data_IF_868302553827
#
_entry.id   IF_868302553827
#
_cell.length_a   1.000
_cell.length_b   1.000
_cell.length_c   1.000
_cell.angle_alpha   90.00
_cell.angle_beta   90.00
_cell.angle_gamma   90.00
#
_symmetry.space_group_name_H-M   'P 1'
#
loop_
_entity.id
_entity.type
_entity.pdbx_description
1 polymer ?
#
# COMPACT_ATOMS: atom_id res chain seq x y z
N UNK A 1 -3.68 11.13 -10.67
CA UNK A 1 -2.81 12.48 -9.90
C UNK A 1 -1.49 11.53 -9.48
N UNK A 2 -0.30 12.23 -10.16
CA UNK A 2 0.91 12.00 -10.15
C UNK A 2 1.80 12.26 -8.79
N UNK A 3 2.34 11.15 -8.36
CA UNK A 3 3.26 11.31 -7.40
C UNK A 3 4.27 12.78 -6.83
N UNK A 4 4.65 13.46 -8.13
CA UNK A 4 4.95 14.74 -8.68
C UNK A 4 4.54 15.45 -7.64
N UNK A 5 3.12 15.99 -7.60
CA UNK A 5 2.49 16.83 -6.51
C UNK A 5 2.57 16.20 -4.99
N UNK A 6 3.58 17.13 -4.28
CA UNK A 6 3.85 17.04 -2.94
C UNK A 6 2.72 16.76 -2.06
N UNK A 7 1.59 17.43 -2.47
CA UNK A 7 0.09 17.04 -2.04
C UNK A 7 -0.22 15.82 -1.72
N UNK A 8 -0.15 14.98 -2.59
CA UNK A 8 -0.37 13.60 -2.77
C UNK A 8 0.43 13.07 -1.55
N UNK A 9 1.49 13.33 -1.68
CA UNK A 9 2.78 12.92 -0.68
C UNK A 9 1.66 12.70 0.55
N UNK A 10 2.19 14.01 1.02
CA UNK A 10 1.39 14.39 2.03
C UNK A 10 -0.15 13.87 2.66
N UNK A 11 -0.82 14.21 1.93
CA UNK A 11 -1.57 13.20 1.85
C UNK A 11 -2.26 11.47 2.58
N UNK A 12 -0.95 11.15 1.75
CA UNK A 12 -0.99 9.34 1.54
C UNK A 12 0.13 9.64 3.04
N UNK A 13 0.85 10.24 3.42
CA UNK A 13 1.42 10.24 4.87
C UNK A 13 0.71 10.06 6.03
N UNK A 14 -0.30 11.28 5.95
CA UNK A 14 -1.45 11.88 6.73
C UNK A 14 -2.66 10.48 6.83
N UNK A 15 -2.85 10.28 5.57
CA UNK A 15 -3.93 8.96 5.54
C UNK A 15 -3.41 7.71 6.45
N UNK A 16 -2.07 7.55 6.41
CA UNK A 16 -2.17 6.18 7.56
C UNK A 16 -0.98 6.87 8.83
N UNK A 17 -1.55 8.16 9.20
CA UNK A 17 -0.61 8.38 10.56
C UNK A 17 0.68 8.65 10.95
N UNK A 18 1.79 8.61 9.22
CA UNK A 18 3.05 8.44 9.04
C UNK A 18 3.51 7.34 9.72
N UNK A 19 2.52 6.06 9.58
CA UNK A 19 3.02 4.68 9.57
C UNK A 19 3.24 3.85 8.33
N UNK A 20 4.00 3.16 8.45
CA UNK A 20 4.19 1.95 7.34
C UNK A 20 3.18 1.71 6.75
N UNK A 21 2.40 1.58 5.33
CA UNK A 21 1.42 0.63 5.27
C UNK A 21 1.35 -0.87 5.37
N UNK A 22 2.42 -1.30 4.92
CA UNK A 22 2.66 -2.54 5.68
C UNK A 22 3.29 -3.24 6.67
N UNK A 23 3.53 -2.59 7.72
CA UNK A 23 4.72 -3.30 8.95
C UNK A 23 2.87 -3.08 10.06
N UNK A 24 2.67 -1.63 9.53
CA UNK A 24 1.63 -0.92 10.59
C UNK A 24 2.84 -0.78 12.18
N UNK A 25 3.95 -1.10 12.02
CA UNK A 25 4.76 -0.62 13.50
C UNK A 25 5.66 0.14 13.34
N UNK A 26 6.47 0.53 12.04
CA UNK A 26 7.25 1.67 11.98
C UNK A 26 6.65 2.59 11.27
N UNK A 27 7.64 4.03 11.58
CA UNK A 27 7.31 5.18 11.14
C UNK A 27 7.68 5.17 9.11
N UNK A 28 6.53 5.30 8.21
CA UNK A 28 7.14 5.28 6.91
C UNK A 28 8.16 6.70 6.68
N UNK A 29 8.85 6.38 5.63
CA UNK A 29 9.67 7.55 5.25
C UNK A 29 10.00 7.77 3.58
N UNK A 30 9.45 6.55 3.09
CA UNK A 30 9.48 7.37 1.69
C UNK A 30 7.80 6.38 0.90
N UNK A 31 7.85 6.30 -0.11
CA UNK A 31 6.53 5.63 -0.79
C UNK A 31 6.95 4.88 -1.50
N UNK A 32 5.80 3.86 -1.55
CA UNK A 32 6.31 2.40 -2.39
C UNK A 32 5.56 2.17 -3.09
N UNK A 33 6.01 1.52 -4.68
CA UNK A 33 4.55 1.12 -5.59
C UNK A 33 4.41 -0.43 -5.27
N UNK A 34 3.11 -0.68 -4.72
CA UNK A 34 2.26 -1.94 -4.83
C UNK A 34 2.24 -2.55 -5.60
N UNK A 35 2.16 -2.34 -7.13
CA UNK A 35 2.63 -2.89 -8.47
C UNK A 35 3.80 -2.23 -8.66
N UNK A 36 5.09 -3.47 -8.85
CA UNK A 36 6.16 -2.34 -9.22
C UNK A 36 6.78 -1.75 -10.83
N UNK A 37 7.44 -0.69 -10.42
CA UNK A 37 7.52 -0.42 -11.51
C UNK A 37 8.43 -0.85 -13.23
N UNK A 38 9.11 -2.17 -12.36
CA UNK A 38 9.57 -3.07 -13.41
C UNK A 38 8.42 -4.17 -14.20
N UNK A 39 7.67 -3.80 -13.40
CA UNK A 39 6.47 -4.79 -14.05
C UNK A 39 5.03 -3.89 -14.38
N UNK A 40 5.47 -2.72 -14.70
CA UNK A 40 4.06 -1.43 -15.67
C UNK A 40 3.97 -0.31 -14.45
N UNK A 41 3.64 -0.93 -13.24
CA UNK A 41 3.43 0.16 -12.25
C UNK A 41 3.24 1.69 -12.04
N UNK A 42 2.46 2.10 -12.21
CA UNK A 42 1.69 4.14 -12.48
C UNK A 42 2.18 4.28 -11.07
N UNK A 43 2.63 5.43 -11.54
CA UNK A 43 3.05 6.71 -10.39
C UNK A 43 1.87 7.19 -9.74
N UNK A 44 0.90 6.59 -10.03
CA UNK A 44 -0.78 7.29 -9.48
C UNK A 44 -0.89 6.75 -7.89
N UNK A 45 -1.16 7.79 -7.51
CA UNK A 45 -1.86 7.58 -5.85
C UNK A 45 -2.37 6.63 -5.01
N UNK A 46 -3.11 5.46 -6.39
CA UNK A 46 -4.32 4.75 -6.16
C UNK A 46 -2.63 3.25 -6.27
N UNK A 47 -1.58 3.53 -6.82
CA UNK A 47 -0.45 2.44 -6.75
C UNK A 47 0.33 2.61 -5.90
N UNK A 48 0.22 3.64 -4.76
CA UNK A 48 1.54 3.53 -3.56
C UNK A 48 1.30 3.64 -2.60
N UNK A 49 2.01 3.46 -1.22
CA UNK A 49 1.46 3.12 0.36
C UNK A 49 2.81 4.00 0.43
N UNK A 50 2.58 4.48 2.17
CA UNK A 50 3.68 4.66 2.85
C UNK A 50 4.55 3.36 3.25
N UNK A 51 5.93 3.76 3.30
CA UNK A 51 6.61 2.18 3.61
C UNK A 51 7.59 2.84 4.21
N UNK A 52 8.55 1.94 5.12
CA UNK A 52 9.50 2.22 6.01
C UNK A 52 10.57 1.65 4.69
N UNK A 53 11.57 1.95 5.33
CA UNK A 53 12.96 1.52 4.32
C UNK A 53 13.10 -0.26 4.75
N UNK A 54 12.96 -0.76 5.68
CA UNK A 54 13.10 -2.22 5.92
C UNK A 54 12.20 -2.97 4.90
N UNK A 55 10.70 -2.64 4.98
CA UNK A 55 9.63 -3.44 4.17
C UNK A 55 9.93 -2.98 2.58
N UNK A 56 10.39 -1.94 2.36
CA UNK A 56 10.24 -1.79 0.76
C UNK A 56 11.40 -2.20 0.28
N UNK A 57 13.14 -2.37 0.72
CA UNK A 57 13.75 -2.89 0.57
C UNK A 57 13.38 -4.65 0.68
N UNK A 58 12.76 -4.97 1.52
CA UNK A 58 12.39 -6.61 1.47
C UNK A 58 11.21 -6.95 0.34
N UNK A 59 10.37 -6.17 0.30
CA UNK A 59 9.84 -6.13 -1.20
C UNK A 59 10.05 -6.10 -2.68
N UNK A 60 10.96 -4.74 -2.61
CA UNK A 60 11.47 -4.68 -3.95
C UNK A 60 10.77 -4.56 -4.91
N UNK A 61 11.40 -5.55 -6.01
CA UNK A 61 10.73 -5.44 -7.39
C UNK A 61 9.26 -6.78 -7.06
N UNK A 62 8.96 -7.43 -6.20
CA UNK A 62 8.35 -8.38 -5.87
C UNK A 62 6.90 -8.05 -6.12
N UNK A 63 5.75 -8.42 -6.69
CA UNK A 63 4.43 -7.91 -6.23
C UNK A 63 4.29 -8.37 -4.97
N UNK A 64 3.16 -8.00 -4.69
CA UNK A 64 2.71 -8.16 -3.21
C UNK A 64 2.55 -9.85 -2.63
N UNK A 65 1.92 -10.60 -3.61
CA UNK A 65 1.49 -11.59 -3.28
C UNK A 65 2.95 -12.20 -3.64
N UNK A 66 4.14 -12.41 -4.29
CA UNK A 66 5.14 -13.05 -4.09
C UNK A 66 5.66 -12.42 -2.59
N UNK A 67 6.06 -11.10 -2.50
CA UNK A 67 6.38 -10.88 -1.05
C UNK A 67 5.90 -11.22 0.27
N UNK A 68 4.52 -11.19 0.23
CA UNK A 68 3.84 -11.82 1.56
C UNK A 68 3.76 -13.34 1.44
N UNK A 69 4.06 -13.98 0.11
CA UNK A 69 4.47 -15.69 0.34
C UNK A 69 5.70 -15.87 0.75
N UNK A 70 6.77 -14.97 0.28
CA UNK A 70 7.90 -15.02 0.85
C UNK A 70 8.61 -14.85 2.31
N UNK A 71 7.78 -14.00 2.87
CA UNK A 71 7.79 -13.82 4.12
C UNK A 71 6.84 -14.85 5.08
N UNK A 72 5.56 -15.02 4.60
CA UNK A 72 5.16 -16.48 5.19
C UNK A 72 6.21 -17.98 5.20
N UNK A 73 6.79 -18.22 4.15
CA UNK A 73 7.35 -19.13 4.38
C UNK A 73 8.93 -19.10 4.89
N UNK A 74 9.29 -17.87 5.71
CA UNK A 74 10.74 -17.62 6.58
C UNK A 74 9.98 -17.65 7.77
N UNK A 75 8.93 -17.55 8.23
CA UNK A 75 8.57 -17.44 9.80
C UNK A 75 8.03 -18.59 10.04
N UNK A 76 8.91 -19.11 11.03
CA UNK A 76 9.28 -19.70 11.91
C UNK A 76 7.46 -19.92 13.01
N UNK A 77 6.57 -20.68 12.81
CA UNK A 77 5.63 -21.05 13.43
C UNK A 77 5.59 -21.09 14.70
N UNK A 78 6.02 -20.39 15.43
CA UNK A 78 5.98 -20.43 16.92
C UNK A 78 4.74 -19.58 17.08
N UNK A 79 3.48 -20.43 17.18
CA UNK A 79 2.53 -20.06 18.49
C UNK A 79 1.30 -19.59 16.97
N UNK A 80 0.17 -20.07 16.87
CA UNK A 80 -1.06 -20.05 16.20
C UNK A 80 -1.28 -18.74 16.68
N UNK A 81 -0.88 -17.92 15.12
CA UNK A 81 -1.54 -16.40 15.12
C UNK A 81 -3.14 -16.12 15.21
N UNK A 82 -3.89 -15.47 16.14
CA UNK A 82 -5.46 -15.87 15.60
C UNK A 82 -4.67 -14.61 14.54
N UNK A 83 -5.94 -15.07 13.36
CA UNK A 83 -6.70 -14.14 12.24
C UNK A 83 -5.99 -12.40 12.27
N UNK A 84 -5.39 -11.69 11.47
CA UNK A 84 -5.34 -10.58 12.06
C UNK A 84 -6.85 -9.67 12.18
N UNK A 85 -6.67 -9.38 13.28
CA UNK A 85 -8.20 -7.97 13.42
C UNK A 85 -8.92 -7.42 12.27
N UNK A 86 -10.11 -7.38 11.79
CA UNK A 86 -10.41 -7.29 10.61
C UNK A 86 -10.00 -5.65 10.21
N UNK A 87 -9.40 -5.64 9.17
CA UNK A 87 -8.61 -4.51 8.90
C UNK A 87 -9.71 -3.35 9.03
N UNK A 88 -8.61 -2.19 9.98
CA UNK A 88 -10.04 -0.97 10.19
C UNK A 88 -10.45 -0.40 9.20
N UNK A 89 -11.65 -0.52 9.02
CA UNK A 89 -12.30 0.83 8.23
C UNK A 89 -11.35 1.70 7.72
N UNK A 90 -11.00 1.40 6.77
CA UNK A 90 -10.36 3.36 6.38
C UNK A 90 -11.74 4.23 5.84
N UNK A 91 -12.50 4.80 5.66
CA UNK A 91 -13.37 5.47 5.26
C UNK A 91 -12.94 6.06 3.73
N UNK A 92 -12.67 4.89 2.74
CA UNK A 92 -12.15 5.87 1.33
C UNK A 92 -13.35 6.65 0.83
N UNK A 93 -12.71 7.73 0.87
CA UNK A 93 -13.58 8.80 -0.03
C UNK A 93 -14.05 8.31 -1.68
N UNK A 94 -15.33 7.74 -1.15
CA UNK A 94 -15.99 7.39 -2.81
C UNK A 94 -16.26 8.95 -3.47
N UNK A 95 -15.53 9.48 -4.90
CA UNK A 95 -16.02 10.66 -4.91
C UNK A 95 -17.29 9.87 -5.83
N UNK A 96 -18.78 10.58 -6.16
CA UNK A 96 -19.71 10.09 -6.23
C UNK A 96 -19.17 10.31 -8.30
N UNK A 97 -19.48 8.78 -8.77
CA UNK A 97 -19.15 8.50 -10.04
C UNK A 97 -20.26 8.78 -10.73
N UNK A 98 -20.44 9.89 -11.28
CA UNK A 98 -21.46 10.40 -12.69
C UNK A 98 -21.27 9.61 -13.32
N UNK A 99 -23.20 8.86 -13.32
CA UNK A 99 -23.08 7.69 -14.01
C UNK A 99 -23.38 8.17 -15.47
N UNK A 100 -22.58 8.42 -16.77
CA UNK A 100 -23.42 8.48 -18.16
C UNK A 100 -24.41 8.19 -18.19
N UNK A 101 -25.41 8.47 -18.79
CA UNK A 101 -26.36 7.42 -20.07
C UNK A 101 -25.60 6.76 -21.20
N UNK A 102 -26.34 5.85 -20.99
CA UNK A 102 -25.62 4.92 -22.36
C UNK A 102 -26.61 5.81 -23.49
N UNK A 103 -25.71 5.67 -24.63
CA UNK A 103 -26.36 6.05 -25.66
C UNK A 103 -27.18 5.28 -26.09
N UNK A 104 -28.56 5.95 -26.72
CA UNK A 104 -29.42 5.46 -27.40
C UNK A 104 -29.31 4.33 -28.72
#
# INVERSE_FOLDING_TARGET
MSVANPATRRYLFAAFGGRCGYCLTATADHLDHLVPRAAGGSNSRFNLIPACTPCGRSKGALSIADWVSRQAAGATTTGAAAPPAPAPAYPVPRKPVTRHPAPA
#
